data_IF_883264670539
#
_entry.id   IF_883264670539
#
_cell.length_a   1.000
_cell.length_b   1.000
_cell.length_c   1.000
_cell.angle_alpha   90.00
_cell.angle_beta   90.00
_cell.angle_gamma   90.00
#
_symmetry.space_group_name_H-M   'P 1'
#
loop_
_entity.id
_entity.type
_entity.pdbx_description
1 polymer ?
#
# COMPACT_ATOMS: atom_id res chain seq x y z
N UNK A 1 1.79 10.56 1.92
CA UNK A 1 0.58 9.98 2.09
C UNK A 1 -0.29 9.24 1.14
N UNK A 2 -2.02 9.15 1.44
CA UNK A 2 -2.81 8.46 0.22
C UNK A 2 -3.05 9.66 -1.27
N UNK A 3 -2.53 10.51 -0.65
CA UNK A 3 -2.61 11.58 -2.38
C UNK A 3 -1.87 11.24 -3.20
N UNK A 4 -0.28 10.71 -2.67
CA UNK A 4 0.94 11.09 -3.31
C UNK A 4 0.86 9.07 -3.93
N UNK A 5 0.49 8.68 -3.16
CA UNK A 5 0.00 7.14 -3.74
C UNK A 5 -0.69 6.99 -5.02
N UNK A 6 -2.14 7.68 -5.01
CA UNK A 6 -2.73 7.88 -6.21
C UNK A 6 -1.83 8.65 -7.17
N UNK A 7 -1.31 9.81 -7.01
CA UNK A 7 -0.56 10.36 -7.65
C UNK A 7 0.92 9.39 -8.41
N UNK A 8 1.32 8.90 -8.03
CA UNK A 8 2.22 8.23 -8.52
C UNK A 8 1.58 6.92 -9.15
N UNK A 9 0.13 6.30 -8.88
CA UNK A 9 -0.04 5.34 -9.56
C UNK A 9 -0.90 5.84 -10.79
N UNK A 10 -1.09 7.29 -11.14
CA UNK A 10 -1.71 7.79 -11.79
C UNK A 10 -0.13 7.87 -13.06
N UNK A 11 1.07 8.46 -12.54
CA UNK A 11 1.63 8.67 -13.79
C UNK A 11 2.26 6.95 -14.47
N UNK A 12 2.47 6.11 -13.08
CA UNK A 12 2.88 5.09 -13.62
C UNK A 12 2.06 4.08 -14.78
N UNK A 13 0.65 4.11 -14.90
CA UNK A 13 0.12 4.00 -15.41
C UNK A 13 0.23 4.56 -17.15
N UNK A 14 0.20 6.18 -16.79
CA UNK A 14 0.47 6.90 -18.32
C UNK A 14 1.74 6.73 -18.50
N UNK A 15 3.36 6.32 -18.08
CA UNK A 15 4.34 6.05 -18.28
C UNK A 15 3.99 4.42 -19.02
N UNK A 16 3.37 3.68 -18.29
CA UNK A 16 3.22 2.38 -19.15
C UNK A 16 2.39 2.34 -20.49
N UNK A 17 1.37 3.21 -20.97
CA UNK A 17 0.39 3.67 -21.77
C UNK A 17 1.42 3.76 -23.19
N UNK A 18 2.15 4.90 -22.41
CA UNK A 18 3.34 5.55 -23.54
C UNK A 18 4.23 4.68 -23.57
N UNK A 19 4.74 3.50 -23.27
CA UNK A 19 5.19 2.71 -23.58
C UNK A 19 6.62 2.44 -22.79
N UNK A 20 7.30 3.37 -21.85
CA UNK A 20 8.22 3.78 -21.27
C UNK A 20 8.34 2.90 -20.29
N UNK A 21 7.04 1.97 -19.65
CA UNK A 21 7.47 0.81 -18.05
C UNK A 21 6.90 0.00 -19.29
N UNK A 22 7.74 -1.45 -18.64
CA UNK A 22 7.11 -2.60 -18.89
C UNK A 22 5.88 -3.54 -18.40
N UNK A 23 6.00 -4.09 -17.88
CA UNK A 23 3.85 -5.02 -17.04
C UNK A 23 4.05 -4.30 -15.91
N UNK A 24 3.30 -4.86 -14.91
CA UNK A 24 2.36 -4.48 -13.71
C UNK A 24 3.59 -5.11 -12.31
N UNK A 25 4.14 -6.39 -12.25
CA UNK A 25 5.80 -6.38 -12.01
C UNK A 25 6.64 -5.49 -12.15
N UNK A 26 7.25 -5.07 -13.13
CA UNK A 26 7.92 -3.97 -13.04
C UNK A 26 7.76 -2.61 -12.49
N UNK A 27 6.43 -2.38 -12.77
CA UNK A 27 5.93 -0.79 -11.91
C UNK A 27 6.06 -1.31 -10.37
N UNK A 28 5.67 -2.41 -10.28
CA UNK A 28 5.30 -2.17 -8.66
C UNK A 28 7.14 -2.55 -7.74
N UNK A 29 8.22 -2.89 -8.89
CA UNK A 29 9.12 -3.16 -8.52
C UNK A 29 10.00 -1.70 -8.45
N UNK A 30 9.76 -0.93 -9.41
CA UNK A 30 10.03 0.18 -9.54
C UNK A 30 9.63 1.30 -8.06
N UNK A 31 8.29 0.98 -8.30
CA UNK A 31 8.10 1.95 -6.53
C UNK A 31 8.74 1.10 -5.70
N UNK A 32 8.61 -0.15 -5.22
CA UNK A 32 9.51 -0.45 -4.47
C UNK A 32 10.85 -0.33 -4.06
N UNK A 33 11.67 -0.06 -5.26
CA UNK A 33 13.50 1.11 -4.70
C UNK A 33 13.44 2.45 -4.99
N UNK A 34 12.00 3.03 -5.07
CA UNK A 34 12.12 4.42 -5.46
C UNK A 34 11.48 4.41 -3.83
N UNK A 35 10.63 3.96 -3.34
CA UNK A 35 9.85 4.72 -2.36
C UNK A 35 10.26 4.28 -0.96
N UNK A 36 11.15 4.86 0.09
CA UNK A 36 11.38 4.13 1.22
C UNK A 36 9.93 3.82 2.03
N UNK A 37 9.80 2.32 2.17
CA UNK A 37 9.06 1.25 3.21
C UNK A 37 9.23 1.46 4.53
N UNK A 38 8.63 1.84 5.71
CA UNK A 38 8.55 1.50 6.98
C UNK A 38 7.85 0.25 6.96
N UNK A 39 8.13 -0.69 7.51
CA UNK A 39 7.65 -1.91 7.82
C UNK A 39 7.69 -1.94 9.62
N UNK A 40 6.24 -1.81 9.37
CA UNK A 40 5.43 -2.09 11.52
C UNK A 40 5.24 -3.58 11.52
N UNK A 41 5.67 -3.86 12.70
CA UNK A 41 5.24 -5.13 13.19
C UNK A 41 3.83 -4.75 14.08
N UNK A 42 3.12 -5.55 14.46
CA UNK A 42 1.91 -5.94 14.86
C UNK A 42 2.90 -5.79 16.70
N UNK A 43 1.89 -5.06 17.54
CA UNK A 43 2.50 -4.37 18.47
C UNK A 43 1.76 -4.30 19.23
N UNK A 44 2.02 -4.79 20.69
CA UNK A 44 0.76 -4.22 22.35
C UNK A 44 0.10 -6.66 22.16
N UNK A 45 -1.15 -6.42 22.86
CA UNK A 45 -1.38 -7.39 23.20
C UNK A 45 -3.17 -7.33 22.03
N UNK A 46 -2.85 -8.69 21.39
CA UNK A 46 -4.08 -9.19 20.41
C UNK A 46 -4.79 -9.43 21.26
N UNK A 47 -5.39 -9.53 22.26
CA UNK A 47 -6.44 -9.81 23.17
C UNK A 47 -7.03 -8.58 22.79
N UNK A 48 -6.84 -7.56 23.59
CA UNK A 48 -7.38 -5.96 23.59
C UNK A 48 -8.34 -6.34 21.78
N UNK A 49 -7.35 -6.12 20.99
CA UNK A 49 -7.98 -6.43 19.79
C UNK A 49 -9.11 -7.31 19.36
N UNK A 50 -9.18 -8.60 19.80
CA UNK A 50 -10.13 -9.00 19.86
C UNK A 50 -11.14 -8.72 20.46
N UNK A 51 -11.22 -8.55 21.54
CA UNK A 51 -11.87 -7.84 22.85
C UNK A 51 -12.74 -5.91 21.83
N UNK A 52 -12.16 -5.43 21.25
CA UNK A 52 -12.74 -4.20 20.29
C UNK A 52 -13.49 -4.82 19.41
N UNK A 53 -12.65 -5.62 18.58
CA UNK A 53 -13.84 -6.23 17.31
C UNK A 53 -14.86 -6.75 17.66
N UNK A 54 -15.23 -7.58 18.92
CA UNK A 54 -16.35 -8.49 19.57
C UNK A 54 -17.30 -6.54 19.89
N UNK A 55 -16.77 -5.59 20.43
CA UNK A 55 -17.54 -4.73 20.38
C UNK A 55 -18.32 -4.33 19.39
N UNK A 56 -17.39 -3.75 18.54
CA UNK A 56 -18.10 -3.33 16.73
C UNK A 56 -18.74 -4.83 16.15
N UNK A 57 -18.40 -5.58 15.78
CA UNK A 57 -19.62 -6.52 15.44
C UNK A 57 -20.62 -7.14 16.44
N UNK A 58 -20.52 -6.15 17.35
CA UNK A 58 -22.11 -6.49 18.03
C UNK A 58 -22.93 -5.52 17.64
N UNK A 59 -23.98 -5.86 17.03
CA UNK A 59 -25.37 -4.21 16.17
C UNK A 59 -25.39 -3.26 17.87
#
# INVERSE_FOLDING_TARGET
GPAEAAALGNVLVQARADGVLGDRPAMRQLVAETQPLTQYTPRGDRAAWAAAEARVATP
#
